data_IF_790292631776
#
_entry.id   IF_790292631776
#
_cell.length_a   1.000
_cell.length_b   1.000
_cell.length_c   1.000
_cell.angle_alpha   90.00
_cell.angle_beta   90.00
_cell.angle_gamma   90.00
#
_symmetry.space_group_name_H-M   'P 1'
#
loop_
_entity.id
_entity.type
_entity.pdbx_description
1 polymer ?
#
# COMPACT_ATOMS: atom_id res chain seq x y z
N UNK A 1 -17.58 2.20 3.34
CA UNK A 1 -16.43 1.96 2.85
C UNK A 1 -15.98 2.48 1.47
N UNK A 2 -14.99 3.03 1.46
CA UNK A 2 -14.72 3.76 0.06
C UNK A 2 -13.34 3.51 -0.30
N UNK A 3 -13.39 2.85 -1.82
CA UNK A 3 -11.92 2.52 -2.46
C UNK A 3 -12.02 3.60 -3.47
N UNK A 4 -10.83 4.40 -2.93
CA UNK A 4 -10.34 5.67 -3.92
C UNK A 4 -9.44 4.74 -5.11
N UNK A 5 -9.72 4.84 -6.72
CA UNK A 5 -8.22 4.84 -7.25
C UNK A 5 -7.46 5.83 -7.17
N UNK A 6 -6.45 5.52 -7.05
CA UNK A 6 -5.34 6.56 -7.52
C UNK A 6 -5.11 7.14 -8.35
N UNK A 7 -4.66 8.67 -8.62
CA UNK A 7 -4.31 9.19 -10.04
C UNK A 7 -3.59 8.45 -11.00
N UNK A 8 -3.85 8.34 -12.02
CA UNK A 8 -3.00 7.27 -13.31
C UNK A 8 -3.07 5.73 -13.31
N UNK A 9 -3.76 5.18 -12.31
CA UNK A 9 -4.22 4.26 -11.81
C UNK A 9 -5.86 3.34 -12.64
N UNK A 10 -6.09 2.41 -13.28
CA UNK A 10 -7.26 1.20 -13.43
C UNK A 10 -8.04 2.09 -14.11
N UNK A 11 -9.45 2.85 -13.72
CA UNK A 11 -10.44 4.00 -14.64
C UNK A 11 -10.04 5.44 -15.21
N UNK A 12 -9.01 5.49 -13.84
CA UNK A 12 -7.69 7.30 -13.93
C UNK A 12 -6.54 6.91 -14.81
N UNK A 13 -6.57 5.74 -15.39
CA UNK A 13 -5.44 5.66 -16.13
C UNK A 13 -5.19 6.52 -17.35
N UNK A 14 -6.13 7.61 -17.41
CA UNK A 14 -6.25 9.03 -18.85
C UNK A 14 -5.29 9.57 -18.40
N UNK A 15 -5.41 10.26 -16.34
CA UNK A 15 -4.38 11.11 -16.13
C UNK A 15 -2.98 10.51 -15.86
N UNK A 16 -2.44 9.22 -15.86
CA UNK A 16 -1.43 8.84 -16.06
C UNK A 16 -0.02 9.87 -17.11
N UNK A 17 0.89 10.36 -16.44
CA UNK A 17 1.93 11.05 -16.71
C UNK A 17 3.10 11.27 -15.65
N UNK A 18 4.49 11.34 -16.04
CA UNK A 18 5.28 11.07 -15.64
C UNK A 18 5.37 12.38 -14.00
N UNK A 19 4.56 13.33 -14.08
CA UNK A 19 4.55 13.85 -12.51
C UNK A 19 3.65 13.21 -12.03
N UNK A 20 3.12 12.32 -12.11
CA UNK A 20 2.46 11.52 -10.88
C UNK A 20 2.98 11.03 -9.89
N UNK A 21 3.27 11.45 -8.65
CA UNK A 21 3.91 10.78 -7.81
C UNK A 21 3.35 10.31 -6.66
N UNK A 22 4.16 10.27 -5.49
CA UNK A 22 3.69 9.77 -4.30
C UNK A 22 2.89 10.70 -3.55
N UNK A 23 3.17 12.13 -3.66
CA UNK A 23 2.43 13.34 -3.12
C UNK A 23 0.93 13.42 -4.01
N UNK A 24 0.98 12.69 -5.19
CA UNK A 24 -0.17 13.55 -6.11
C UNK A 24 -0.95 11.88 -4.95
N UNK A 25 -0.82 10.71 -5.13
CA UNK A 25 -1.75 9.66 -4.36
C UNK A 25 -2.01 9.81 -2.88
N UNK A 26 -1.00 11.18 -2.08
CA UNK A 26 -1.59 10.95 -1.17
C UNK A 26 -2.63 12.25 -1.09
N UNK A 27 -2.32 13.05 -1.82
CA UNK A 27 -3.65 14.49 -2.21
C UNK A 27 -4.55 13.57 -2.63
N UNK A 28 -4.88 12.74 -3.36
CA UNK A 28 -6.06 11.76 -3.82
C UNK A 28 -6.73 11.45 -2.69
N UNK A 29 -6.18 10.85 -1.65
CA UNK A 29 -7.01 10.30 -0.52
C UNK A 29 -6.99 11.24 0.77
N UNK A 30 -6.45 12.59 0.70
CA UNK A 30 -6.93 13.86 1.10
C UNK A 30 -7.77 14.35 0.95
N UNK A 31 -8.23 14.82 -0.12
CA UNK A 31 -9.09 15.09 -0.92
C UNK A 31 -10.26 14.46 -0.92
N UNK A 32 -10.54 13.10 -0.67
CA UNK A 32 -11.45 12.48 -0.66
C UNK A 32 -12.03 12.23 0.95
N UNK A 33 -10.85 12.02 1.49
CA UNK A 33 -11.19 12.56 3.22
C UNK A 33 -12.01 13.48 3.54
N UNK A 34 -11.81 14.92 3.18
CA UNK A 34 -12.23 16.10 2.98
C UNK A 34 -13.56 16.51 2.62
N UNK A 35 -13.28 15.83 0.88
CA UNK A 35 -14.60 15.95 0.52
C UNK A 35 -15.88 15.11 0.53
N UNK A 36 -15.67 14.31 1.62
CA UNK A 36 -16.47 12.93 1.79
C UNK A 36 -16.92 13.27 3.56
N UNK A 37 -16.00 14.07 4.07
CA UNK A 37 -16.13 14.83 5.80
C UNK A 37 -15.66 13.38 6.43
N UNK A 38 -15.09 12.62 6.14
CA UNK A 38 -14.25 11.51 6.83
C UNK A 38 -14.31 11.85 8.43
N UNK A 39 -14.29 11.13 9.44
CA UNK A 39 -13.94 11.56 10.32
C UNK A 39 -13.47 9.95 11.13
N UNK A 40 -12.95 9.61 12.21
CA UNK A 40 -12.47 8.16 13.16
C UNK A 40 -12.00 7.11 11.51
N UNK A 41 -11.62 7.09 10.46
CA UNK A 41 -11.68 6.86 9.30
C UNK A 41 -10.97 5.27 9.79
N UNK A 42 -10.90 4.54 9.26
CA UNK A 42 -9.87 3.28 9.43
C UNK A 42 -8.99 3.26 7.86
N UNK A 43 -7.67 3.38 7.53
CA UNK A 43 -7.57 3.72 6.76
C UNK A 43 -6.31 2.73 6.23
N UNK A 44 -6.95 1.54 5.20
CA UNK A 44 -6.05 0.42 5.15
C UNK A 44 -5.59 0.21 3.64
N UNK A 45 -4.06 0.55 3.36
CA UNK A 45 -3.24 0.25 2.74
C UNK A 45 -2.51 -0.91 2.43
N UNK A 46 -2.31 -1.30 0.92
CA UNK A 46 -2.09 -2.32 0.42
C UNK A 46 -0.50 -2.21 -0.42
N UNK A 47 0.22 -3.00 0.05
CA UNK A 47 1.71 -3.17 -0.78
C UNK A 47 2.59 -1.50 -0.86
N UNK A 48 2.39 -0.61 -1.98
CA UNK A 48 2.67 0.10 -1.78
C UNK A 48 1.89 1.30 -1.67
N UNK A 49 0.88 1.08 -1.19
CA UNK A 49 -0.39 2.21 -0.26
C UNK A 49 0.16 2.04 0.94
N UNK A 50 1.19 1.76 1.10
CA UNK A 50 1.65 1.82 2.85
C UNK A 50 2.15 3.58 2.80
N UNK A 51 3.37 3.76 1.74
CA UNK A 51 3.43 4.98 1.76
C UNK A 51 2.68 5.93 1.89
N UNK A 52 1.98 5.61 1.23
CA UNK A 52 0.39 6.51 1.14
C UNK A 52 -0.15 6.92 2.31
N UNK A 53 -0.39 5.90 3.46
CA UNK A 53 -1.43 5.85 4.12
C UNK A 53 -0.81 6.87 5.21
N UNK A 54 1.19 6.38 5.39
CA UNK A 54 1.84 6.87 6.17
C UNK A 54 1.55 8.83 6.08
N UNK A 55 1.88 9.05 4.48
CA UNK A 55 1.46 10.19 4.41
C UNK A 55 0.67 10.49 4.89
N UNK A 56 -0.69 10.50 3.87
CA UNK A 56 -2.27 10.96 4.68
C UNK A 56 -2.10 10.73 6.34
N UNK A 57 -1.91 9.84 6.96
CA UNK A 57 -1.84 9.97 8.07
C UNK A 57 -1.12 11.04 8.98
N UNK A 58 0.06 11.61 8.46
CA UNK A 58 0.78 12.65 8.35
C UNK A 58 0.18 14.15 8.57
N UNK A 59 -0.47 14.04 6.67
CA UNK A 59 -1.26 15.43 7.00
C UNK A 59 -2.53 15.38 7.52
N UNK A 60 -3.04 13.98 7.75
CA UNK A 60 -4.89 14.73 8.63
C UNK A 60 -4.90 13.34 9.40
N UNK A 61 -4.22 13.42 10.14
CA UNK A 61 -4.28 12.67 11.85
C UNK A 61 -5.19 12.50 12.50
N UNK A 62 -6.01 14.00 12.37
CA UNK A 62 -7.33 14.28 12.86
C UNK A 62 -8.63 13.67 12.24
N UNK A 63 -8.43 12.70 11.09
CA UNK A 63 -9.26 12.31 10.38
C UNK A 63 -9.33 10.65 10.19
N UNK A 64 -8.24 9.93 11.26
CA UNK A 64 -8.26 8.49 11.29
C UNK A 64 -8.00 8.30 12.80
N UNK A 65 -8.96 7.22 12.87
CA UNK A 65 -8.82 6.09 14.36
C UNK A 65 -7.60 5.41 13.68
N UNK A 66 -7.64 5.32 12.67
CA UNK A 66 -6.74 3.81 12.40
C UNK A 66 -5.93 4.11 11.43
N UNK A 67 -4.38 3.13 11.38
CA UNK A 67 -3.93 3.02 10.02
C UNK A 67 -3.22 1.22 9.76
N UNK A 68 -4.09 0.54 8.67
CA UNK A 68 -3.92 -0.79 8.49
C UNK A 68 -2.69 -0.95 7.77
N UNK A 69 -1.73 -1.37 7.35
CA UNK A 69 -0.85 -2.02 6.55
C UNK A 69 -1.10 -3.25 6.31
N UNK A 70 -1.37 -3.51 4.97
CA UNK A 70 -2.12 -5.08 4.36
C UNK A 70 -0.77 -5.23 3.47
N UNK A 71 0.13 -6.32 4.09
CA UNK A 71 1.46 -6.57 3.42
C UNK A 71 1.87 -5.19 2.56
N UNK A 72 2.71 -4.05 3.34
CA UNK A 72 2.64 -3.02 2.36
C UNK A 72 4.01 -2.42 3.21
N UNK A 73 4.37 -1.53 2.33
CA UNK A 73 5.71 -0.55 2.78
C UNK A 73 5.56 -0.36 4.09
N UNK A 74 6.14 -0.07 4.99
CA UNK A 74 6.50 0.87 6.51
C UNK A 74 7.24 2.11 5.98
N UNK A 75 7.47 2.85 5.66
CA UNK A 75 8.21 3.54 5.55
C UNK A 75 8.56 5.17 6.53
N UNK A 76 9.58 5.44 6.81
CA UNK A 76 9.88 7.20 7.42
C UNK A 76 10.34 8.31 6.69
N UNK A 77 10.61 9.08 7.02
CA UNK A 77 10.25 10.47 6.79
C UNK A 77 12.08 10.54 5.50
N UNK A 78 11.74 10.66 4.52
CA UNK A 78 13.32 10.75 3.93
C UNK A 78 13.01 9.30 2.57
N UNK A 79 12.92 8.52 3.42
CA UNK A 79 12.52 6.72 2.31
C UNK A 79 11.15 7.14 1.18
N UNK A 80 12.18 6.74 0.21
CA UNK A 80 11.34 6.50 -1.15
C UNK A 80 11.00 4.82 -1.24
N UNK A 81 9.55 4.21 -1.69
CA UNK A 81 9.69 2.80 -1.72
C UNK A 81 10.78 2.17 -2.57
N UNK A 82 11.84 2.47 -3.49
CA UNK A 82 12.30 1.95 -3.94
C UNK A 82 13.68 1.91 -3.26
N UNK A 83 13.71 2.61 -2.37
CA UNK A 83 15.04 2.33 -1.20
C UNK A 83 14.76 1.19 0.18
N UNK A 84 13.36 1.09 0.22
CA UNK A 84 13.05 0.02 1.27
C UNK A 84 12.82 -1.05 0.50
N UNK A 85 12.82 -1.82 -0.80
CA UNK A 85 13.67 -2.80 -1.14
C UNK A 85 14.94 -3.60 -1.26
N UNK A 86 14.85 -5.00 -1.29
CA UNK A 86 15.79 -5.63 -1.54
C UNK A 86 16.85 -5.11 -2.60
N UNK A 87 17.93 -4.73 -2.31
CA UNK A 87 18.85 -4.31 -3.82
C UNK A 87 18.96 -5.00 -5.01
N UNK A 88 18.55 -6.42 -5.12
CA UNK A 88 18.27 -7.10 -6.26
C UNK A 88 16.94 -6.81 -6.97
N UNK A 89 15.77 -6.53 -5.80
CA UNK A 89 14.77 -6.56 -6.07
C UNK A 89 14.54 -4.74 -6.66
N UNK A 90 15.39 -3.69 -6.31
CA UNK A 90 15.47 -2.34 -6.70
C UNK A 90 16.36 -2.25 -7.86
N UNK A 91 17.05 -2.89 -8.20
CA UNK A 91 17.77 -3.49 -9.43
C UNK A 91 16.85 -3.85 -10.85
N UNK A 92 16.23 -4.50 -10.01
CA UNK A 92 15.22 -5.25 -11.19
C UNK A 92 14.38 -4.18 -11.83
N UNK A 93 13.73 -3.51 -10.92
CA UNK A 93 12.44 -2.51 -10.95
C UNK A 93 13.75 -1.24 -11.91
N UNK A 94 14.23 -0.70 -11.66
CA UNK A 94 14.94 0.08 -12.54
C UNK A 94 15.58 -0.35 -13.58
N UNK A 95 16.05 -1.45 -13.82
CA UNK A 95 16.08 -2.06 -15.22
C UNK A 95 14.78 -2.14 -16.15
N UNK A 96 13.54 -3.04 -15.12
CA UNK A 96 12.34 -2.72 -16.27
C UNK A 96 11.64 -1.75 -16.58
N UNK A 97 11.64 -0.41 -15.62
CA UNK A 97 11.64 0.87 -16.03
C UNK A 97 12.06 1.67 -17.42
N UNK A 98 13.62 1.07 -17.47
CA UNK A 98 14.55 1.64 -18.57
C UNK A 98 13.72 1.00 -19.46
N UNK A 99 13.99 -0.40 -19.94
CA UNK A 99 14.02 -1.47 -20.76
C UNK A 99 12.49 -1.55 -21.61
N UNK A 100 11.12 -1.73 -20.53
CA UNK A 100 9.99 -1.73 -20.62
C UNK A 100 8.87 -1.01 -20.34
N UNK A 101 9.38 0.13 -19.18
CA UNK A 101 9.00 1.23 -19.18
C UNK A 101 8.92 3.05 -19.02
N UNK A 102 9.43 2.96 -20.62
CA UNK A 102 9.63 3.73 -21.30
C UNK A 102 10.21 4.80 -20.66
N UNK A 103 11.00 4.59 -19.36
CA UNK A 103 12.16 5.80 -18.27
C UNK A 103 11.40 5.94 -17.24
N UNK A 104 10.13 5.47 -17.21
CA UNK A 104 8.98 6.75 -16.40
C UNK A 104 7.30 5.80 -16.10
N UNK A 105 7.58 4.58 -15.86
CA UNK A 105 6.63 3.23 -15.44
C UNK A 105 7.42 1.80 -14.80
N UNK A 106 6.87 1.37 -14.02
CA UNK A 106 6.79 0.21 -13.77
C UNK A 106 5.67 -0.57 -14.27
N UNK A 107 6.19 -1.34 -15.27
CA UNK A 107 5.58 -2.55 -16.20
C UNK A 107 4.59 -3.35 -15.05
N UNK A 108 3.76 -3.87 -15.46
CA UNK A 108 2.79 -5.28 -15.12
C UNK A 108 3.78 -6.31 -14.44
N UNK A 109 3.45 -6.41 -12.98
CA UNK A 109 4.37 -7.99 -12.41
C UNK A 109 3.54 -8.61 -12.96
N UNK A 110 3.81 -9.90 -12.99
CA UNK A 110 3.34 -11.59 -13.05
C UNK A 110 3.01 -11.70 -11.78
N UNK A 111 1.12 -11.39 -11.99
CA UNK A 111 0.38 -12.04 -11.08
C UNK A 111 0.90 -13.43 -10.31
N UNK A 112 1.49 -14.39 -10.96
CA UNK A 112 2.08 -15.88 -10.35
C UNK A 112 3.48 -15.42 -9.16
N UNK A 113 4.14 -14.51 -9.77
CA UNK A 113 4.77 -13.65 -8.12
C UNK A 113 4.35 -12.72 -7.19
N UNK A 114 2.87 -12.63 -7.03
CA UNK A 114 2.29 -12.07 -5.88
C UNK A 114 1.50 -13.11 -5.66
N UNK A 115 1.53 -14.45 -5.89
CA UNK A 115 1.13 -15.31 -5.20
C UNK A 115 -0.45 -15.66 -5.88
N UNK A 116 -0.70 -15.67 -6.48
CA UNK A 116 -2.12 -15.29 -7.26
C UNK A 116 -1.73 -16.61 -8.45
N UNK A 117 -2.65 -17.87 -7.81
CA UNK A 117 -2.39 -19.01 -8.78
C UNK A 117 -3.60 -19.65 -8.99
N UNK A 118 -5.09 -19.01 -9.31
CA UNK A 118 -5.78 -20.04 -9.36
C UNK A 118 -6.25 -19.05 -10.87
N UNK A 119 -6.56 -20.07 -11.92
CA UNK A 119 -6.95 -19.10 -13.20
C UNK A 119 -8.33 -18.32 -13.42
N UNK A 120 -9.47 -18.40 -13.07
CA UNK A 120 -10.14 -17.31 -12.52
C UNK A 120 -9.53 -15.84 -11.79
N UNK A 121 -8.82 -16.33 -11.14
CA UNK A 121 -8.57 -14.93 -10.40
C UNK A 121 -7.60 -14.36 -11.14
N UNK A 122 -6.78 -15.18 -12.06
CA UNK A 122 -5.64 -14.49 -12.95
C UNK A 122 -6.66 -13.84 -14.18
N UNK A 123 -7.49 -14.31 -14.21
CA UNK A 123 -8.33 -14.27 -16.05
C UNK A 123 -8.80 -12.81 -15.01
N UNK A 124 -9.67 -13.11 -14.48
CA UNK A 124 -10.14 -11.65 -13.74
C UNK A 124 -9.24 -10.10 -13.52
N UNK A 125 -8.16 -10.44 -12.64
CA UNK A 125 -7.44 -9.38 -12.36
C UNK A 125 -6.40 -9.06 -13.49
N UNK A 126 -6.01 -9.78 -14.63
CA UNK A 126 -5.26 -9.34 -15.57
C UNK A 126 -5.14 -8.04 -16.06
N UNK A 127 -6.27 -8.03 -16.63
CA UNK A 127 -7.13 -6.83 -17.13
C UNK A 127 -7.33 -5.81 -16.74
N UNK A 128 -7.30 -5.93 -15.61
CA UNK A 128 -7.56 -4.88 -14.65
C UNK A 128 -6.08 -3.76 -14.05
N UNK A 129 -5.52 -4.53 -13.86
CA UNK A 129 -4.04 -4.21 -13.70
C UNK A 129 -3.22 -2.94 -14.66
N UNK A 130 -2.90 -2.06 -14.30
CA UNK A 130 -1.96 -0.86 -15.11
C UNK A 130 -0.68 -1.11 -14.74
N UNK A 131 0.26 -0.08 -15.77
CA UNK A 131 1.50 -0.03 -15.31
C UNK A 131 1.39 1.54 -14.04
N UNK A 132 2.64 1.21 -13.39
CA UNK A 132 2.75 2.11 -12.38
C UNK A 132 3.40 3.19 -12.90
N UNK A 133 3.14 4.75 -12.43
CA UNK A 133 4.12 5.79 -12.30
C UNK A 133 5.42 5.29 -11.29
N UNK A 134 6.45 5.27 -12.07
CA UNK A 134 7.88 5.30 -11.71
C UNK A 134 8.01 6.29 -10.30
N UNK A 135 7.77 7.67 -10.66
CA UNK A 135 7.61 8.51 -9.30
C UNK A 135 7.08 8.02 -8.20
N UNK A 136 6.14 7.42 -8.26
CA UNK A 136 5.56 7.04 -7.11
C UNK A 136 6.71 6.44 -5.92
N UNK A 137 8.08 5.15 -7.02
CA UNK A 137 8.07 4.82 -6.06
C UNK A 137 9.72 5.28 -5.56
N UNK A 138 9.96 6.89 -6.23
CA UNK A 138 11.38 7.28 -6.08
C UNK A 138 11.27 8.65 -5.54
N UNK A 139 10.13 9.16 -5.27
CA UNK A 139 9.65 10.42 -4.80
C UNK A 139 9.88 9.86 -2.76
N UNK A 140 10.26 10.60 -2.23
CA UNK A 140 10.56 10.16 -0.65
C UNK A 140 9.73 11.17 -0.24
N UNK A 141 8.79 10.13 1.13
CA UNK A 141 8.07 10.76 1.88
C UNK A 141 8.61 12.02 2.78
N UNK A 142 7.87 12.82 3.13
CA UNK A 142 8.35 14.22 3.45
C UNK A 142 7.42 13.92 4.86
N UNK A 143 7.62 13.86 6.28
CA UNK A 143 6.93 13.67 7.03
C UNK A 143 7.37 14.75 8.15
N UNK A 144 6.10 15.22 9.17
CA UNK A 144 6.11 16.24 10.24
C UNK A 144 6.48 15.29 11.46
N UNK A 145 6.19 13.89 11.32
CA UNK A 145 6.00 13.72 12.71
C UNK A 145 4.86 13.00 13.14
N UNK A 146 3.55 14.03 12.60
CA UNK A 146 2.71 13.20 13.33
C UNK A 146 1.39 12.57 13.09
N UNK A 147 1.52 11.53 12.02
CA UNK A 147 0.94 10.14 11.65
C UNK A 147 1.30 9.38 13.46
N UNK A 148 2.59 9.41 13.73
CA UNK A 148 3.09 8.93 14.93
C UNK A 148 2.30 8.48 15.82
N UNK A 149 1.27 9.54 16.14
CA UNK A 149 -0.23 9.41 17.26
C UNK A 149 -1.29 8.70 16.50
N UNK A 150 -1.23 8.53 15.40
CA UNK A 150 -2.54 7.52 14.52
C UNK A 150 -1.88 5.89 14.91
N UNK A 151 -3.04 5.09 15.73
CA UNK A 151 -2.58 3.71 15.95
C UNK A 151 -2.61 2.63 14.63
N UNK A 152 -1.42 1.89 14.44
CA UNK A 152 -1.21 0.89 13.82
C UNK A 152 -1.03 -0.33 13.47
N UNK A 153 -1.99 -0.82 12.68
CA UNK A 153 -1.64 -1.89 12.66
C UNK A 153 -1.27 -3.16 11.02
N UNK A 154 -0.25 -3.61 11.51
CA UNK A 154 0.24 -4.58 10.43
C UNK A 154 -0.71 -6.19 10.13
N UNK A 155 -1.15 -6.05 8.63
CA UNK A 155 -1.39 -7.54 8.62
C UNK A 155 -0.32 -8.50 7.17
N UNK A 156 0.41 -8.93 7.53
CA UNK A 156 1.49 -9.92 6.83
C UNK A 156 0.77 -11.36 5.62
N UNK A 157 0.88 -11.50 4.57
CA UNK A 157 0.29 -11.97 3.79
C UNK A 157 1.65 -13.10 3.86
N UNK A 158 1.14 -14.83 4.06
CA UNK A 158 2.51 -15.80 4.22
C UNK A 158 2.61 -16.81 3.27
N UNK A 159 1.75 -17.05 2.77
CA UNK A 159 1.79 -18.08 1.54
C UNK A 159 2.31 -17.43 -0.15
N UNK A 160 3.31 -16.56 0.30
CA UNK A 160 4.27 -16.16 -0.95
C UNK A 160 5.64 -16.31 -0.57
N UNK A 161 6.11 -15.81 -1.53
CA UNK A 161 7.78 -14.89 -1.37
C UNK A 161 8.22 -13.90 -0.06
N UNK A 162 7.07 -13.96 1.23
CA UNK A 162 7.01 -12.94 1.92
C UNK A 162 8.19 -11.41 2.01
N UNK A 163 8.10 -10.79 0.71
CA UNK A 163 8.56 -9.59 0.60
C UNK A 163 8.36 -8.83 1.47
N UNK A 164 7.40 -8.75 2.22
CA UNK A 164 7.14 -7.88 2.79
C UNK A 164 7.78 -7.78 4.76
N UNK A 165 8.28 -9.15 4.87
CA UNK A 165 8.48 -9.42 6.26
C UNK A 165 9.38 -8.46 6.98
N UNK A 166 10.24 -7.79 6.68
CA UNK A 166 11.19 -6.90 6.90
C UNK A 166 10.20 -5.65 7.12
N UNK A 167 9.25 -5.11 6.81
CA UNK A 167 8.42 -4.33 6.97
C UNK A 167 7.35 -4.68 8.45
N UNK A 168 7.28 -6.33 8.13
CA UNK A 168 6.08 -6.66 9.40
C UNK A 168 7.33 -6.22 11.08
N UNK A 169 8.93 -7.02 10.73
CA UNK A 169 9.30 -6.71 12.14
C UNK A 169 9.75 -5.38 12.08
N UNK A 170 9.79 -4.71 10.82
CA UNK A 170 9.68 -2.66 11.20
C UNK A 170 8.62 -2.66 12.08
N UNK A 171 7.49 -2.91 12.04
CA UNK A 171 6.36 -2.60 12.51
C UNK A 171 6.30 -3.51 13.87
N UNK A 172 6.62 -4.33 14.18
CA UNK A 172 6.90 -5.15 15.38
C UNK A 172 7.80 -4.43 16.40
N UNK A 173 8.97 -3.60 15.89
CA UNK A 173 10.28 -3.13 16.55
C UNK A 173 9.47 -1.69 16.73
N UNK A 174 8.75 -1.04 16.09
CA UNK A 174 7.75 0.02 16.42
C UNK A 174 6.46 0.38 17.57
N UNK A 175 6.65 -1.30 17.95
CA UNK A 175 5.42 -1.74 18.88
C UNK A 175 4.08 -1.67 18.22
N UNK A 176 3.90 -2.00 16.92
CA UNK A 176 2.26 -2.49 16.58
C UNK A 176 1.90 -3.90 16.04
N UNK A 177 0.77 -4.02 16.52
CA UNK A 177 0.31 -5.28 16.70
C UNK A 177 0.80 -5.81 15.40
N UNK A 178 0.83 -6.88 15.61
CA UNK A 178 1.09 -7.77 13.57
C UNK A 178 0.50 -9.13 13.95
N UNK A 179 -0.53 -9.24 12.66
CA UNK A 179 -0.94 -10.50 12.19
C UNK A 179 -0.95 -11.12 11.26
N UNK A 180 -1.32 -11.75 11.03
CA UNK A 180 -1.15 -12.64 9.42
C UNK A 180 -1.95 -13.59 8.95
N UNK A 181 -2.16 -13.75 7.51
CA UNK A 181 -2.96 -14.11 6.30
C UNK A 181 -2.56 -15.33 5.74
N UNK A 182 -2.56 -16.62 6.05
CA UNK A 182 -1.86 -17.86 5.12
C UNK A 182 -2.43 -17.59 3.91
N UNK A 183 -2.05 -16.92 2.82
CA UNK A 183 -3.01 -16.08 1.22
C UNK A 183 -1.29 -15.72 0.79
N UNK A 184 -1.75 -15.61 -0.80
CA UNK A 184 -0.82 -14.63 -1.55
C UNK A 184 -0.93 -12.94 -0.90
N UNK A 185 0.38 -12.27 -2.16
CA UNK A 185 -0.15 -10.83 -1.75
C UNK A 185 -1.35 -9.91 -2.15
N UNK A 186 -1.86 -10.51 -3.07
CA UNK A 186 -3.74 -9.58 -3.18
C UNK A 186 -4.58 -10.70 -2.76
N UNK A 187 -4.41 -10.52 -1.23
CA UNK A 187 -5.56 -11.18 -0.06
C UNK A 187 -6.71 -10.80 -0.28
N UNK A 188 -7.40 -9.64 -1.29
CA UNK A 188 -8.43 -8.93 -1.02
C UNK A 188 -9.12 -9.75 -2.32
N UNK A 189 -8.34 -10.75 -3.65
CA UNK A 189 -8.58 -11.39 -4.43
C UNK A 189 -8.28 -13.12 -3.96
N UNK A 190 -7.75 -13.49 -3.48
CA UNK A 190 -7.06 -15.02 -3.13
C UNK A 190 -7.66 -15.25 -1.15
N UNK A 191 -8.23 -14.42 -0.61
CA UNK A 191 -8.50 -14.51 0.68
C UNK A 191 -9.60 -13.47 1.62
N UNK A 192 -10.67 -13.10 0.36
CA UNK A 192 -11.52 -11.63 0.71
C UNK A 192 -11.76 -12.18 1.99
N UNK A 193 -12.35 -12.80 2.40
CA UNK A 193 -13.25 -13.25 3.37
C UNK A 193 -12.22 -13.63 4.70
N UNK A 194 -10.92 -14.03 4.53
CA UNK A 194 -10.10 -13.94 5.66
C UNK A 194 -9.66 -12.59 6.19
N UNK A 195 -9.40 -11.29 4.62
CA UNK A 195 -8.92 -10.30 4.94
C UNK A 195 -9.74 -9.81 6.03
N UNK A 196 -11.40 -9.83 5.13
CA UNK A 196 -12.30 -9.04 5.69
C UNK A 196 -12.22 -9.07 7.78
N UNK A 197 -12.06 -10.23 7.94
CA UNK A 197 -11.98 -11.31 9.61
C UNK A 197 -10.89 -10.01 9.87
N UNK A 198 -9.79 -10.53 9.64
CA UNK A 198 -8.46 -9.94 10.02
C UNK A 198 -8.40 -8.31 10.31
N UNK A 199 -8.84 -7.33 9.01
CA UNK A 199 -9.31 -5.91 9.40
C UNK A 199 -10.20 -5.45 10.25
N UNK A 200 -11.32 -6.74 10.50
CA UNK A 200 -12.84 -6.50 11.12
C UNK A 200 -11.41 -6.25 13.05
N UNK A 201 -10.87 -7.14 12.72
CA UNK A 201 -10.52 -8.10 14.44
C UNK A 201 -9.73 -6.66 15.03
N UNK A 202 -9.02 -6.32 13.82
CA UNK A 202 -7.66 -5.22 14.25
C UNK A 202 -8.59 -3.98 15.11
N UNK A 203 -9.69 -3.33 13.83
CA UNK A 203 -10.22 -2.54 14.59
C UNK A 203 -10.97 -2.87 15.87
N UNK A 204 -11.53 -3.29 15.94
CA UNK A 204 -12.08 -3.88 17.70
C UNK A 204 -10.82 -4.11 18.46
N UNK A 205 -10.00 -4.55 18.51
CA UNK A 205 -8.42 -4.36 19.24
C UNK A 205 -8.48 -2.96 19.43
N UNK A 206 -7.98 -1.72 18.53
CA UNK A 206 -7.96 -0.44 19.30
C UNK A 206 -9.06 0.32 19.98
N UNK A 207 -10.33 0.11 19.59
CA UNK A 207 -11.39 0.48 20.61
C UNK A 207 -11.49 -0.16 21.98
N UNK A 208 -10.78 -1.40 22.42
CA UNK A 208 -10.51 -2.02 23.33
C UNK A 208 -9.17 -1.69 23.85
N UNK A 209 -8.69 -1.09 23.80
CA UNK A 209 -7.09 -0.39 24.35
C UNK A 209 -7.63 1.59 24.32
N UNK A 210 -8.52 2.19 23.82
CA UNK A 210 -8.60 3.76 24.10
C UNK A 210 -9.55 3.52 25.17
#
# INVERSE_FOLDING_TARGET
MLTPTLTGLSERAHLLSPAVGLDTHIQDVVALLDAEDCRDAVLVGHSYAGQVVTGVADRRPDRLAMRIYLDAFVGGDGDAAIDLLPEEVAVHYRESVATAGFGWLIPQRSLHVLGVTDDADLSWLSPRLTPHPWRTYTQRLELSGAHADVPAHFVECTDWMRAFAAHAERAEAAGWPVSTIPTGHEAMVTAPEALAKSLMAAVVAVDAAA
#
